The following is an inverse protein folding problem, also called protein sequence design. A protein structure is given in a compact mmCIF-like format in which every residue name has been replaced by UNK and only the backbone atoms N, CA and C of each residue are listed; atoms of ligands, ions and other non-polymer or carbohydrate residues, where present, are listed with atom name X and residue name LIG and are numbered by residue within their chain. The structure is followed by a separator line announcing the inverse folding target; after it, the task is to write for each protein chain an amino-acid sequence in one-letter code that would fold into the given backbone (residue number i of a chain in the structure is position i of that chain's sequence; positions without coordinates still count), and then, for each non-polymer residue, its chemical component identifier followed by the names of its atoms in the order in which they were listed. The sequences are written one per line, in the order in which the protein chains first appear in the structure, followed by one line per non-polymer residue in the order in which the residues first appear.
data_IF_120601786627
#
_entry.id   IF_120601786627
#
_cell.length_a   1.000
_cell.length_b   1.000
_cell.length_c   1.000
_cell.angle_alpha   90.00
_cell.angle_beta   90.00
_cell.angle_gamma   90.00
#
_symmetry.space_group_name_H-M   'P 1'
#
loop_
_entity.id
_entity.type
_entity.pdbx_description
1 polymer ?
#
# COMPACT_ATOMS: atom_id res chain seq x y z
N UNK A 1 -27.93 3.63 17.68
CA UNK A 1 -29.06 2.53 16.85
C UNK A 1 -29.49 2.78 15.50
N UNK A 2 -29.01 2.72 14.21
CA UNK A 2 -29.62 3.20 12.57
C UNK A 2 -30.55 1.98 12.04
N UNK A 3 -31.74 2.83 11.92
CA UNK A 3 -32.88 2.21 11.54
C UNK A 3 -33.17 2.48 10.29
N UNK A 4 -33.48 2.04 9.44
CA UNK A 4 -33.62 2.19 7.76
C UNK A 4 -34.32 1.78 7.25
N UNK A 5 -35.67 2.12 6.86
CA UNK A 5 -36.79 1.03 6.28
C UNK A 5 -38.24 2.11 6.39
N UNK A 6 -39.11 1.13 5.29
CA UNK A 6 -40.31 2.16 4.67
C UNK A 6 -41.49 1.70 5.68
N UNK A 7 -41.24 2.35 7.45
CA UNK A 7 -42.88 2.00 8.17
C UNK A 7 -42.80 0.57 8.38
N UNK A 8 -42.43 -0.79 8.00
CA UNK A 8 -41.94 -1.91 7.97
C UNK A 8 -40.43 -1.66 8.99
N UNK A 9 -40.52 -2.36 10.29
CA UNK A 9 -39.54 -2.19 10.88
C UNK A 9 -38.11 -2.87 10.81
N UNK A 10 -38.05 -3.20 9.81
CA UNK A 10 -36.85 -4.01 9.34
C UNK A 10 -35.11 -3.22 9.86
N UNK A 11 -34.48 -3.91 10.98
CA UNK A 11 -33.45 -3.48 11.79
C UNK A 11 -32.03 -4.23 10.58
N UNK A 12 -31.27 -3.68 10.90
CA UNK A 12 -30.50 -4.35 9.59
C UNK A 12 -29.49 -4.63 10.87
N UNK A 13 -28.96 -5.75 11.21
CA UNK A 13 -27.93 -6.58 11.65
C UNK A 13 -26.79 -6.33 11.19
N UNK A 14 -25.71 -5.58 12.00
CA UNK A 14 -24.29 -5.61 11.28
C UNK A 14 -23.38 -6.50 12.16
N UNK A 15 -22.75 -7.34 11.46
CA UNK A 15 -22.13 -8.61 11.75
C UNK A 15 -20.62 -8.81 11.93
N UNK A 16 -20.20 -7.67 11.71
CA UNK A 16 -18.35 -7.16 12.10
C UNK A 16 -18.00 -6.01 13.09
N UNK A 17 -18.12 -6.68 13.92
CA UNK A 17 -17.79 -5.42 15.09
C UNK A 17 -16.38 -4.81 14.84
N UNK A 18 -15.32 -5.94 14.15
CA UNK A 18 -14.22 -4.92 13.91
C UNK A 18 -14.07 -3.78 13.26
N UNK A 19 -15.03 -3.39 12.27
CA UNK A 19 -14.84 -2.58 11.45
C UNK A 19 -15.92 -1.66 11.41
N UNK A 20 -17.47 -2.43 11.87
CA UNK A 20 -18.52 -1.96 11.57
C UNK A 20 -18.64 -1.20 12.88
N UNK A 21 -18.19 0.05 13.26
CA UNK A 21 -18.64 0.86 14.60
C UNK A 21 -19.22 1.69 13.89
N UNK A 22 -20.17 2.38 14.66
CA UNK A 22 -20.87 3.47 14.75
C UNK A 22 -20.82 4.26 13.62
N UNK A 23 -19.25 5.05 14.21
CA UNK A 23 -18.36 6.17 13.68
C UNK A 23 -18.15 5.70 12.40
N UNK A 24 -17.52 4.62 11.38
CA UNK A 24 -17.59 4.21 10.35
C UNK A 24 -18.60 4.12 9.41
N UNK A 25 -19.67 3.56 10.08
CA UNK A 25 -20.66 3.20 9.91
C UNK A 25 -21.18 4.82 9.01
N UNK A 26 -21.37 6.19 10.17
CA UNK A 26 -21.43 7.01 9.53
C UNK A 26 -20.74 7.61 8.54
N UNK A 27 -19.91 7.40 8.42
CA UNK A 27 -18.65 8.21 7.63
C UNK A 27 -18.97 7.76 5.92
N UNK A 28 -19.57 5.94 5.88
CA UNK A 28 -19.57 5.44 5.10
C UNK A 28 -20.97 5.69 4.55
N UNK A 29 -21.98 6.19 5.35
CA UNK A 29 -23.62 6.87 5.03
C UNK A 29 -23.17 8.08 4.31
N UNK A 30 -22.68 8.92 5.34
CA UNK A 30 -22.06 10.40 4.65
C UNK A 30 -21.42 10.15 2.93
N UNK A 31 -20.26 9.30 2.96
CA UNK A 31 -20.02 9.05 1.82
C UNK A 31 -20.74 8.74 0.53
N UNK A 32 -21.66 7.87 1.22
CA UNK A 32 -23.29 7.56 -0.25
C UNK A 32 -23.99 8.89 -0.56
N UNK A 33 -23.87 9.65 0.20
CA UNK A 33 -24.51 10.84 -0.04
C UNK A 33 -23.63 11.86 -0.79
N UNK A 34 -22.27 11.45 -0.96
CA UNK A 34 -21.29 12.32 -1.84
C UNK A 34 -20.81 13.00 -1.13
N UNK A 35 -21.24 13.38 0.35
CA UNK A 35 -20.22 13.89 1.08
C UNK A 35 -18.93 14.00 1.31
N UNK A 36 -17.99 14.59 1.15
CA UNK A 36 -16.71 14.32 1.17
C UNK A 36 -16.14 14.51 2.86
N UNK A 37 -15.17 13.82 2.92
CA UNK A 37 -14.59 13.65 4.13
C UNK A 37 -13.48 14.02 4.57
N UNK A 38 -13.44 15.49 5.66
CA UNK A 38 -12.26 16.23 5.44
C UNK A 38 -10.67 15.65 6.29
N UNK A 39 -10.17 16.58 5.58
CA UNK A 39 -8.68 15.79 5.56
C UNK A 39 -8.60 15.35 7.35
N UNK A 40 -7.30 14.37 7.76
CA UNK A 40 -7.14 14.75 9.08
C UNK A 40 -6.96 16.02 9.40
N UNK A 41 -7.22 16.13 10.76
CA UNK A 41 -6.71 17.48 11.49
C UNK A 41 -5.53 17.30 12.20
N UNK A 42 -5.39 16.07 12.51
CA UNK A 42 -4.36 16.10 14.02
C UNK A 42 -3.90 14.45 13.56
N UNK A 43 -3.28 13.79 14.61
CA UNK A 43 -2.53 12.15 14.92
C UNK A 43 -2.93 11.64 13.43
N UNK A 44 -2.33 11.36 12.62
CA UNK A 44 -2.22 10.27 11.32
C UNK A 44 -2.62 8.89 11.29
N UNK A 45 -2.13 8.24 12.54
CA UNK A 45 -2.56 6.78 12.96
C UNK A 45 -3.71 6.64 13.10
N UNK A 46 -4.51 7.26 14.43
CA UNK A 46 -6.00 7.35 14.99
C UNK A 46 -7.10 7.49 13.29
N UNK A 47 -6.40 8.56 12.19
CA UNK A 47 -7.48 8.55 11.14
C UNK A 47 -6.98 7.44 10.18
N UNK A 48 -5.81 6.80 10.20
CA UNK A 48 -5.52 5.77 9.01
C UNK A 48 -6.55 4.72 9.71
N UNK A 49 -6.60 4.60 10.79
CA UNK A 49 -7.54 3.31 11.68
C UNK A 49 -8.89 3.81 10.85
N UNK A 50 -9.43 4.70 11.43
CA UNK A 50 -11.08 5.24 10.67
C UNK A 50 -11.11 4.72 9.41
N UNK A 51 -9.70 5.18 8.56
CA UNK A 51 -10.30 5.05 6.84
C UNK A 51 -9.95 3.82 6.59
N UNK A 52 -8.87 2.69 7.25
CA UNK A 52 -8.78 1.36 7.10
C UNK A 52 -10.12 0.69 7.26
N UNK A 53 -10.79 0.92 8.43
CA UNK A 53 -12.15 0.29 8.84
C UNK A 53 -13.08 0.52 7.76
N UNK A 54 -13.29 1.98 7.22
CA UNK A 54 -14.14 2.51 5.98
C UNK A 54 -14.29 1.97 4.59
N UNK A 55 -12.75 1.72 4.21
CA UNK A 55 -12.17 0.62 3.05
C UNK A 55 -13.22 -0.45 3.00
N UNK A 56 -12.80 -1.47 4.56
CA UNK A 56 -13.16 -2.55 4.53
C UNK A 56 -14.75 -2.44 4.73
N UNK A 57 -14.65 -1.72 5.28
CA UNK A 57 -16.66 -1.59 5.34
C UNK A 57 -16.91 -1.28 3.59
N UNK A 58 -16.70 -0.51 3.11
CA UNK A 58 -17.14 -0.38 1.52
C UNK A 58 -16.62 -1.33 0.83
N UNK A 59 -15.26 -2.58 0.99
CA UNK A 59 -15.32 -3.50 0.19
C UNK A 59 -16.73 -4.61 0.73
N UNK A 60 -16.71 -4.80 1.89
CA UNK A 60 -18.05 -5.53 2.02
C UNK A 60 -19.52 -5.34 1.76
N UNK A 61 -19.90 -4.27 1.53
CA UNK A 61 -21.15 -3.71 0.75
C UNK A 61 -21.32 -3.31 -0.33
N UNK A 62 -19.87 -4.18 -1.17
CA UNK A 62 -19.78 -3.36 -2.91
C UNK A 62 -20.11 -2.23 -3.11
N UNK A 63 -19.54 -1.33 -2.63
CA UNK A 63 -19.98 0.14 -2.33
C UNK A 63 -18.62 0.71 -3.49
N UNK A 64 -18.76 0.80 -4.62
CA UNK A 64 -17.90 0.95 -5.82
C UNK A 64 -17.49 2.53 -5.65
N UNK A 65 -18.96 3.37 -5.82
CA UNK A 65 -18.96 4.70 -5.71
C UNK A 65 -18.05 5.29 -4.53
N UNK A 66 -18.38 4.33 -3.19
CA UNK A 66 -17.24 5.03 -1.84
C UNK A 66 -16.23 4.58 -1.99
N UNK A 67 -15.55 3.70 -3.07
CA UNK A 67 -14.17 2.84 -3.40
C UNK A 67 -13.59 3.94 -4.78
N UNK A 68 -14.22 4.63 -5.47
CA UNK A 68 -13.62 5.66 -6.36
C UNK A 68 -13.85 6.61 -5.53
N UNK A 69 -14.77 7.52 -4.66
CA UNK A 69 -14.29 8.40 -3.67
C UNK A 69 -13.10 8.46 -2.87
N UNK A 70 -12.78 7.51 -2.16
CA UNK A 70 -11.72 7.33 -1.40
C UNK A 70 -10.50 7.11 -1.92
N UNK A 71 -10.37 6.79 -3.18
CA UNK A 71 -9.21 6.65 -3.99
C UNK A 71 -8.79 7.53 -4.47
N UNK A 72 -9.69 8.65 -4.96
CA UNK A 72 -9.68 10.05 -5.29
C UNK A 72 -9.49 11.26 -3.80
N UNK A 73 -9.99 11.06 -3.11
CA UNK A 73 -9.47 11.29 -1.60
C UNK A 73 -7.98 11.50 -1.42
N UNK A 74 -7.53 10.20 -1.59
CA UNK A 74 -6.21 9.89 -0.61
C UNK A 74 -5.14 10.29 -1.73
N UNK A 75 -5.67 10.15 -3.16
CA UNK A 75 -4.26 10.95 -4.01
C UNK A 75 -4.33 12.68 -3.67
N UNK A 76 -5.79 13.19 -3.59
CA UNK A 76 -5.93 14.62 -3.33
C UNK A 76 -5.08 14.88 -1.70
N UNK A 77 -5.13 14.29 -0.98
CA UNK A 77 -4.67 14.33 0.41
C UNK A 77 -3.13 13.85 0.46
N UNK A 78 -2.86 13.58 -0.60
CA UNK A 78 -1.19 13.18 -0.59
C UNK A 78 -0.90 14.48 -1.21
N UNK A 79 -1.35 14.71 -2.47
CA UNK A 79 -1.07 16.32 -3.01
C UNK A 79 -0.77 17.22 -2.14
N UNK A 80 -1.90 17.33 -1.16
CA UNK A 80 -1.89 18.17 -0.16
C UNK A 80 -1.05 18.13 1.43
N UNK A 81 -0.13 17.15 1.01
CA UNK A 81 0.89 17.20 1.97
C UNK A 81 0.37 16.50 3.44
N UNK A 82 -0.80 15.92 3.40
CA UNK A 82 -1.63 15.05 4.44
C UNK A 82 -1.32 13.34 4.67
N UNK A 83 -1.15 13.01 3.55
CA UNK A 83 -0.77 11.88 3.71
C UNK A 83 0.75 11.38 3.16
N UNK A 84 1.52 10.76 4.11
CA UNK A 84 3.02 10.48 3.48
C UNK A 84 2.26 9.22 2.62
N UNK A 85 3.69 8.76 1.80
CA UNK A 85 3.70 7.82 0.71
C UNK A 85 3.01 6.48 1.15
N UNK A 86 3.81 6.06 2.05
CA UNK A 86 3.16 4.82 3.01
C UNK A 86 1.78 4.81 3.41
N UNK A 87 0.90 6.11 3.66
CA UNK A 87 -0.16 5.82 4.24
C UNK A 87 -1.48 5.48 2.88
N UNK A 88 -0.58 6.24 1.57
CA UNK A 88 -1.56 6.01 0.20
C UNK A 88 -0.92 4.30 -0.26
N UNK A 89 -0.07 3.95 0.31
CA UNK A 89 0.44 2.91 -0.59
C UNK A 89 -0.69 1.71 0.34
N UNK A 90 -0.54 2.32 1.85
CA UNK A 90 -1.88 1.20 2.53
C UNK A 90 -2.78 1.45 1.93
N UNK A 91 -3.84 2.40 1.62
CA UNK A 91 -5.19 2.50 1.49
C UNK A 91 -5.15 2.08 -0.16
N UNK A 92 -3.97 2.49 -0.78
CA UNK A 92 -4.18 1.68 -2.24
C UNK A 92 -4.14 0.15 -2.50
N UNK A 93 -2.76 -0.38 -1.45
CA UNK A 93 -3.62 -2.24 -1.28
C UNK A 93 -4.51 -2.37 -0.79
N UNK A 94 -5.51 -2.05 -0.04
CA UNK A 94 -6.96 -2.53 0.72
C UNK A 94 -7.96 -1.73 -0.56
N UNK A 95 -7.84 -0.69 -1.22
CA UNK A 95 -8.74 -0.44 -2.57
C UNK A 95 -8.61 -1.55 -3.35
N UNK A 96 -7.24 -2.54 -3.73
CA UNK A 96 -7.20 -3.12 -4.58
C UNK A 96 -6.76 -2.39 -5.74
N UNK A 97 -5.98 -0.87 -5.74
CA UNK A 97 -5.54 0.36 -6.33
C UNK A 97 -3.77 -0.18 -7.11
N UNK A 98 -3.76 -1.41 -8.61
CA UNK A 98 -1.91 -1.26 -8.08
C UNK A 98 -1.48 -0.05 -8.35
N UNK A 99 -2.14 0.65 -9.71
CA UNK A 99 -1.44 2.20 -10.13
C UNK A 99 -1.04 3.07 -9.62
N UNK A 100 -2.27 2.96 -8.11
CA UNK A 100 -1.48 4.09 -6.89
C UNK A 100 -0.87 3.65 -6.05
N UNK A 101 -1.07 1.73 -5.80
CA UNK A 101 0.48 1.29 -4.89
C UNK A 101 1.44 1.70 -5.85
N UNK A 102 1.82 1.19 -7.15
CA UNK A 102 2.65 2.26 -7.74
C UNK A 102 3.06 3.79 -7.62
N UNK A 103 2.07 4.24 -7.80
CA UNK A 103 2.37 5.71 -7.62
C UNK A 103 3.46 5.86 -6.09
N UNK A 104 2.47 5.18 -5.14
CA UNK A 104 2.82 5.54 -3.71
C UNK A 104 4.49 5.34 -3.47
N UNK A 105 5.26 4.19 -4.40
CA UNK A 105 6.45 3.10 -4.13
C UNK A 105 6.98 4.57 -4.61
N UNK A 106 6.95 5.07 -5.91
CA UNK A 106 7.58 5.74 -6.89
C UNK A 106 7.94 7.41 -5.67
N UNK A 107 6.99 7.31 -5.12
CA UNK A 107 6.77 8.85 -4.99
C UNK A 107 7.33 8.56 -3.24
N UNK A 108 7.65 7.65 -2.36
CA UNK A 108 8.15 7.41 -0.87
C UNK A 108 9.59 7.51 -1.20
N UNK A 109 10.54 6.81 -1.63
CA UNK A 109 11.63 6.98 -2.09
C UNK A 109 12.26 5.74 -0.99
N UNK A 110 13.77 5.53 -1.14
CA UNK A 110 14.03 4.25 -0.17
C UNK A 110 14.00 4.14 1.91
N UNK A 111 13.62 5.37 2.17
CA UNK A 111 13.63 5.64 3.54
C UNK A 111 12.43 5.32 4.37
N UNK A 112 11.64 5.69 3.37
CA UNK A 112 9.77 5.37 4.37
C UNK A 112 9.92 3.87 3.71
N UNK A 113 10.53 3.00 3.06
CA UNK A 113 10.62 1.33 3.03
C UNK A 113 11.51 0.60 3.54
N UNK A 114 12.79 1.36 4.11
CA UNK A 114 13.28 0.45 4.65
C UNK A 114 13.12 0.96 6.25
N UNK A 115 12.45 1.35 6.68
CA UNK A 115 11.47 1.12 8.18
C UNK A 115 11.09 -0.02 8.56
N UNK A 116 11.42 -0.75 9.83
CA UNK A 116 11.00 -1.74 10.53
C UNK A 116 8.87 -1.60 10.43
N UNK A 117 8.70 -0.53 10.24
CA UNK A 117 7.09 0.00 9.84
C UNK A 117 6.43 -1.13 9.32
N UNK A 118 7.19 -1.73 7.92
CA UNK A 118 6.86 -2.58 7.22
C UNK A 118 6.90 -3.92 7.86
N UNK A 119 7.33 -4.68 9.01
CA UNK A 119 7.39 -5.80 9.30
C UNK A 119 6.01 -5.89 10.39
N UNK A 120 5.74 -4.46 10.99
CA UNK A 120 3.82 -4.43 11.43
C UNK A 120 3.21 -4.63 10.35
N UNK A 121 3.24 -4.26 9.54
CA UNK A 121 2.17 -4.95 8.38
C UNK A 121 1.81 -6.15 8.14
N UNK A 122 2.81 -6.88 8.11
CA UNK A 122 2.89 -7.83 7.33
C UNK A 122 2.10 -9.32 8.68
N UNK A 123 2.03 -8.87 9.73
CA UNK A 123 2.06 -9.42 10.88
C UNK A 123 0.90 -8.77 11.50
N UNK A 124 -0.08 -8.66 11.44
CA UNK A 124 -1.81 -7.61 11.59
C UNK A 124 -2.52 -8.96 11.19
N UNK A 125 -2.68 -9.19 10.74
CA UNK A 125 -3.75 -10.10 9.59
C UNK A 125 -3.85 -11.30 10.13
N UNK A 126 -2.68 -12.00 11.37
CA UNK A 126 -3.13 -13.20 11.70
C UNK A 126 -2.68 -13.34 13.84
N UNK A 127 -2.72 -12.00 14.39
CA UNK A 127 -2.93 -12.01 15.67
C UNK A 127 -3.77 -11.42 16.47
N UNK A 128 -4.38 -12.35 16.94
CA UNK A 128 -5.86 -11.69 18.47
C UNK A 128 -4.92 -11.03 19.67
N UNK A 129 -3.81 -11.04 19.52
CA UNK A 129 -3.16 -10.25 20.87
C UNK A 129 -1.92 -9.08 20.25
N UNK A 130 -2.09 -7.96 20.08
CA UNK A 130 -1.44 -6.99 19.45
C UNK A 130 -0.49 -6.88 20.55
N UNK A 131 1.06 -6.73 20.70
CA UNK A 131 1.99 -6.37 21.67
C UNK A 131 3.19 -6.19 20.84
N UNK A 132 3.02 -4.40 20.01
CA UNK A 132 4.04 -3.94 18.99
C UNK A 132 5.32 -3.67 19.73
N UNK A 133 6.32 -3.79 19.55
CA UNK A 133 7.65 -3.79 19.89
C UNK A 133 8.72 -2.66 19.11
N UNK A 134 8.56 -1.60 19.90
CA UNK A 134 9.31 -0.34 19.19
C UNK A 134 10.81 -0.27 19.37
N UNK A 135 11.46 -0.49 18.09
CA UNK A 135 12.83 0.11 17.95
C UNK A 135 13.17 1.27 17.58
N UNK A 136 13.53 2.43 17.83
CA UNK A 136 13.65 3.87 17.77
C UNK A 136 14.85 3.55 16.81
N UNK A 137 14.12 3.83 15.81
CA UNK A 137 15.74 4.53 14.84
C UNK A 137 16.17 6.11 14.37
N UNK A 138 17.06 6.44 14.26
CA UNK A 138 17.74 7.64 14.48
C UNK A 138 17.00 8.85 13.73
N UNK A 139 16.63 10.10 13.89
CA UNK A 139 15.81 11.04 13.29
C UNK A 139 17.30 11.78 12.59
N UNK A 140 17.75 11.16 11.93
CA UNK A 140 18.95 12.32 11.21
C UNK A 140 18.85 13.09 10.35
N UNK A 141 18.84 14.79 10.25
CA UNK A 141 18.61 15.38 8.76
C UNK A 141 19.18 15.18 7.59
N UNK A 142 20.81 14.58 8.02
CA UNK A 142 21.72 14.22 6.90
C UNK A 142 21.23 13.56 6.13
N UNK A 143 20.60 12.21 6.59
CA UNK A 143 20.44 10.93 5.76
C UNK A 143 19.21 11.68 4.73
N UNK A 144 18.09 12.63 5.20
CA UNK A 144 17.34 13.11 4.24
C UNK A 144 17.54 14.15 2.91
N UNK A 145 19.23 14.36 3.39
CA UNK A 145 19.29 15.21 2.38
C UNK A 145 20.58 14.19 0.84
N UNK A 146 20.76 13.10 1.79
CA UNK A 146 21.53 12.44 0.85
C UNK A 146 20.80 10.81 0.18
N UNK A 147 19.41 11.08 0.45
CA UNK A 147 18.75 10.35 -0.43
C UNK A 147 18.21 10.96 -1.87
N UNK A 148 19.44 11.42 -1.88
CA UNK A 148 18.94 11.62 -3.87
C UNK A 148 18.92 10.01 -4.38
N UNK A 149 17.85 10.04 -4.83
CA UNK A 149 17.00 9.10 -6.35
C UNK A 149 17.71 8.24 -6.13
N UNK A 150 17.63 6.89 -5.74
CA UNK A 150 17.59 5.47 -5.63
C UNK A 150 17.46 5.19 -6.93
N UNK A 151 16.82 5.53 -8.01
CA UNK A 151 16.47 5.39 -9.45
C UNK A 151 17.86 5.13 -10.44
N UNK A 152 18.85 6.04 -9.46
CA UNK A 152 20.17 5.77 -10.20
C UNK A 152 21.01 5.16 -9.90
N UNK A 153 21.06 4.25 -8.89
CA UNK A 153 22.32 3.06 -8.35
C UNK A 153 22.00 1.24 -8.87
N UNK A 154 21.21 1.45 -9.75
CA UNK A 154 20.93 0.42 -10.33
C UNK A 154 22.23 -0.07 -11.73
N UNK A 155 23.49 0.97 -11.91
CA UNK A 155 24.03 1.28 -12.98
C UNK A 155 25.49 -0.05 -12.79
N UNK A 156 25.24 -0.35 -11.39
CA UNK A 156 26.88 -1.23 -11.04
C UNK A 156 26.28 -2.59 -10.71
N UNK A 157 25.09 -3.53 -10.93
CA UNK A 157 24.29 -4.75 -10.44
C UNK A 157 24.37 -5.36 -12.28
N UNK A 158 25.46 -5.49 -12.95
CA UNK A 158 25.50 -6.80 -13.61
C UNK A 158 25.37 -8.14 -13.06
N UNK A 159 24.39 -8.72 -13.73
CA UNK A 159 24.19 -10.27 -13.38
C UNK A 159 23.23 -10.36 -12.48
N UNK A 160 21.94 -9.65 -11.98
CA UNK A 160 21.12 -9.63 -11.10
C UNK A 160 20.18 -11.13 -11.21
N UNK A 161 20.37 -12.26 -10.37
CA UNK A 161 19.80 -13.30 -10.55
C UNK A 161 18.37 -13.44 -10.50
N UNK A 162 18.20 -12.66 -9.83
CA UNK A 162 16.58 -12.23 -9.09
C UNK A 162 15.48 -11.51 -10.14
N UNK A 163 16.31 -11.24 -10.96
CA UNK A 163 15.32 -10.29 -12.25
C UNK A 163 15.44 -11.29 -13.50
N UNK A 164 16.03 -12.40 -13.25
CA UNK A 164 15.47 -13.81 -14.33
C UNK A 164 14.65 -14.69 -13.75
N UNK A 165 13.53 -15.01 -14.12
CA UNK A 165 12.53 -15.35 -14.04
C UNK A 165 12.61 -17.04 -14.19
N UNK A 166 13.55 -17.62 -15.50
CA UNK A 166 13.65 -18.62 -15.63
C UNK A 166 14.74 -19.15 -14.63
N UNK A 167 15.51 -18.48 -13.63
CA UNK A 167 16.45 -18.87 -12.59
C UNK A 167 15.65 -19.19 -11.17
N UNK A 168 14.53 -18.25 -11.28
CA UNK A 168 14.08 -18.56 -9.70
C UNK A 168 13.71 -19.74 -9.54
N UNK A 169 14.12 -19.72 -7.79
CA UNK A 169 14.33 -21.05 -7.41
C UNK A 169 13.76 -20.50 -5.45
N UNK A 170 13.02 -21.15 -4.82
CA UNK A 170 13.11 -20.87 -3.44
C UNK A 170 13.78 -20.15 -2.60
N UNK A 171 15.35 -20.17 -2.97
CA UNK A 171 16.38 -19.77 -2.39
C UNK A 171 16.89 -18.27 -2.51
N UNK A 172 16.50 -17.70 -4.21
CA UNK A 172 16.91 -16.79 -5.27
C UNK A 172 15.40 -15.53 -4.51
N UNK A 173 14.87 -15.72 -3.65
CA UNK A 173 14.07 -14.93 -2.67
C UNK A 173 14.50 -14.02 -1.63
N UNK A 174 15.69 -14.80 -1.27
CA UNK A 174 16.44 -14.23 -0.35
C UNK A 174 17.33 -13.11 -0.81
N UNK A 175 17.32 -13.08 -2.25
CA UNK A 175 18.19 -12.08 -2.70
C UNK A 175 17.70 -10.68 -3.26
N UNK A 176 16.10 -11.13 -2.94
CA UNK A 176 15.69 -9.89 -3.73
C UNK A 176 15.93 -8.76 -2.04
N UNK A 177 16.25 -7.67 -3.15
CA UNK A 177 16.85 -6.57 -2.02
C UNK A 177 15.29 -5.89 -1.56
N UNK A 178 15.74 -5.43 -0.06
CA UNK A 178 14.66 -5.34 0.58
C UNK A 178 13.50 -4.26 0.72
N UNK A 179 14.05 -3.34 -0.25
CA UNK A 179 13.01 -2.24 -1.53
C UNK A 179 12.19 -3.23 -2.57
N UNK A 180 12.42 -4.06 -2.95
CA UNK A 180 11.18 -5.06 -3.49
C UNK A 180 11.00 -6.31 -2.74
N UNK A 181 11.14 -6.03 -1.62
CA UNK A 181 10.31 -7.35 -1.01
C UNK A 181 8.35 -7.27 -0.65
N UNK A 182 8.35 -6.09 -0.72
CA UNK A 182 6.68 -6.00 -1.14
C UNK A 182 6.19 -6.48 -2.26
N UNK A 183 7.09 -6.20 -3.29
CA UNK A 183 6.95 -6.94 -4.73
C UNK A 183 6.60 -7.85 -5.09
N UNK A 184 7.46 -8.76 -4.10
CA UNK A 184 7.59 -9.84 -3.68
C UNK A 184 6.42 -10.77 -2.75
N UNK A 185 6.04 -10.27 -1.72
CA UNK A 185 4.49 -10.49 -1.01
C UNK A 185 3.64 -10.37 -1.86
N UNK A 186 3.66 -9.32 -2.29
CA UNK A 186 2.17 -9.16 -3.25
C UNK A 186 2.07 -10.56 -4.64
N UNK A 187 3.22 -10.19 -5.43
CA UNK A 187 3.59 -11.75 -6.03
C UNK A 187 3.29 -13.18 -5.22
N UNK A 188 3.57 -13.25 -4.48
CA UNK A 188 3.25 -14.43 -3.44
C UNK A 188 2.02 -14.65 -3.30
N UNK A 189 1.24 -13.62 -2.76
CA UNK A 189 -0.63 -13.43 -2.99
C UNK A 189 -1.24 -13.48 -4.03
N UNK A 190 -0.43 -13.56 -5.27
CA UNK A 190 -1.33 -13.72 -6.75
C UNK A 190 -0.89 -15.30 -7.20
N UNK A 191 0.32 -15.68 -7.07
CA UNK A 191 0.70 -16.77 -7.10
C UNK A 191 0.35 -18.53 -6.58
N UNK A 192 0.31 -17.66 -5.49
CA UNK A 192 0.04 -18.55 -4.35
C UNK A 192 1.35 -19.69 -4.35
N UNK A 193 1.39 -21.05 -4.12
CA UNK A 193 2.24 -22.12 -4.28
C UNK A 193 2.64 -21.96 -5.45
N UNK A 194 2.39 -21.73 -6.60
CA UNK A 194 2.58 -21.34 -7.48
C UNK A 194 3.83 -20.30 -8.47
N UNK A 195 5.40 -21.16 -8.41
CA UNK A 195 6.04 -19.92 -8.59
C UNK A 195 6.39 -19.54 -10.05
N UNK A 196 6.00 -20.06 -11.01
CA UNK A 196 5.88 -19.70 -12.57
C UNK A 196 5.02 -18.00 -12.05
N UNK A 197 3.45 -18.54 -11.58
CA UNK A 197 2.68 -17.11 -11.00
C UNK A 197 3.43 -15.95 -10.15
N UNK A 198 4.33 -16.81 -9.64
CA UNK A 198 4.45 -15.61 -8.47
C UNK A 198 5.61 -15.04 -9.13
N UNK A 199 6.44 -15.40 -10.18
CA UNK A 199 7.46 -14.61 -10.66
C UNK A 199 6.65 -13.59 -11.75
N UNK A 200 5.56 -14.54 -12.58
CA UNK A 200 4.73 -13.36 -13.10
C UNK A 200 4.41 -12.51 -12.46
N UNK A 201 3.48 -12.14 -11.36
CA UNK A 201 2.76 -11.12 -10.57
C UNK A 201 4.42 -10.64 -10.30
N UNK A 202 5.71 -10.67 -9.89
CA UNK A 202 6.67 -9.51 -9.14
C UNK A 202 6.77 -8.96 -10.70
N UNK A 203 7.11 -9.53 -11.81
CA UNK A 203 7.63 -9.05 -13.09
C UNK A 203 6.79 -8.03 -13.43
N UNK A 204 5.82 -7.71 -13.29
CA UNK A 204 4.25 -7.22 -13.47
C UNK A 204 4.46 -5.96 -12.75
N UNK A 205 4.57 -6.24 -11.64
CA UNK A 205 4.61 -5.06 -10.36
C UNK A 205 5.96 -4.74 -10.89
N UNK A 206 7.35 -4.92 -11.63
CA UNK A 206 8.14 -4.33 -11.80
C UNK A 206 7.97 -3.57 -12.80
N UNK A 207 7.41 -4.06 -14.16
CA UNK A 207 6.90 -3.15 -15.41
C UNK A 207 6.10 -2.12 -14.88
N UNK A 208 4.77 -2.15 -13.67
CA UNK A 208 4.52 -1.53 -13.40
C UNK A 208 4.86 -0.38 -13.10
N UNK A 209 6.27 -0.58 -11.73
CA UNK A 209 6.74 0.09 -11.07
C UNK A 209 7.91 1.05 -12.43
N UNK A 210 7.94 0.63 -13.75
CA UNK A 210 9.28 1.25 -14.48
C UNK A 210 10.43 1.09 -14.50
N UNK A 211 10.87 -0.50 -14.05
CA UNK A 211 12.15 -0.73 -13.37
C UNK A 211 12.28 -2.24 -14.54
N UNK A 212 11.24 -2.62 -15.38
CA UNK A 212 10.98 -3.09 -16.63
C UNK A 212 10.74 -2.70 -17.92
N UNK A 213 11.72 -2.98 -18.96
CA UNK A 213 10.90 -2.60 -20.18
C UNK A 213 9.55 -3.82 -20.59
N UNK A 214 8.64 -3.52 -21.41
CA UNK A 214 7.79 -4.52 -22.13
C UNK A 214 8.33 -6.17 -22.32
N UNK A 215 9.42 -5.86 -22.31
CA UNK A 215 10.07 -7.09 -22.72
C UNK A 215 10.98 -7.87 -21.42
N UNK A 216 10.89 -7.23 -20.40
CA UNK A 216 11.16 -8.05 -19.05
C UNK A 216 12.69 -7.35 -19.05
N UNK A 217 13.32 -6.66 -19.70
CA UNK A 217 14.92 -6.42 -19.17
C UNK A 217 14.67 -5.16 -18.56
N UNK A 218 15.96 -5.00 -17.63
CA UNK A 218 15.90 -4.07 -16.30
C UNK A 218 15.94 -2.72 -17.70
N UNK A 219 15.81 -1.61 -17.24
CA UNK A 219 15.36 0.00 -18.16
C UNK A 219 16.39 0.51 -17.02
N UNK A 220 17.63 0.68 -17.76
CA UNK A 220 18.62 1.70 -17.76
C UNK A 220 18.46 3.04 -17.81
N UNK A 221 18.17 3.89 -16.59
CA UNK A 221 18.07 4.74 -15.98
C UNK A 221 18.76 5.77 -16.17
N UNK A 222 19.18 6.66 -17.69
CA UNK A 222 20.09 7.43 -17.35
C UNK A 222 19.84 8.63 -16.09
N UNK A 223 20.56 8.29 -15.57
CA UNK A 223 20.67 9.72 -14.66
C UNK A 223 21.53 10.64 -15.85
N UNK A 224 20.68 11.52 -16.07
CA UNK A 224 21.83 12.89 -16.26
C UNK A 224 22.36 13.81 -14.83
N UNK A 225 23.36 14.03 -15.14
CA UNK A 225 23.78 14.58 -14.23
C UNK A 225 24.09 15.91 -14.32
N UNK A 226 22.75 16.19 -13.72
CA UNK A 226 22.45 18.07 -13.29
C UNK A 226 23.66 18.38 -11.91
N UNK A 227 24.84 19.40 -12.79
CA UNK A 227 25.38 19.92 -11.86
C UNK A 227 24.72 21.38 -11.50
#
# INVERSE_FOLDING_TARGET
MLTIGNNEKEEILLTDEAFEVSEIVSMFLHMCQATPISPPKTSNEHFMRKLRSLIQLSAKYEAISVQHQLCSLVYQWHHEDYFPSYSVFTCAYLLDKPEMVAFAIRRGGNWIWNSDSLVSFALVDDSRNGQLIHRSASKNAEDKKKATDPVGTLNNLHDVYWMNPAAWRLETFKEVPNEYTFAMVRAVQYGKNDHTKVAEGFLKIMKEMGRLDQSGNAIRIHVSDSR
#
